data_IF_751354509828
#
_entry.id   IF_751354509828
#
_cell.length_a   1.000
_cell.length_b   1.000
_cell.length_c   1.000
_cell.angle_alpha   90.00
_cell.angle_beta   90.00
_cell.angle_gamma   90.00
#
_symmetry.space_group_name_H-M   'P 1'
#
loop_
_entity.id
_entity.type
_entity.pdbx_description
1 polymer ?
#
# COMPACT_ATOMS: atom_id res chain seq x y z
N UNK A 1 -27.94 24.73 -10.47
CA UNK A 1 -28.91 23.37 -10.19
C UNK A 1 -29.12 23.36 -8.87
N UNK A 2 -30.10 23.39 -7.93
CA UNK A 2 -29.41 22.80 -6.24
C UNK A 2 -28.77 21.82 -6.19
N UNK A 3 -28.07 21.83 -5.90
CA UNK A 3 -26.79 21.22 -4.64
C UNK A 3 -27.35 20.14 -4.17
N UNK A 4 -26.45 18.82 -4.22
CA UNK A 4 -27.14 17.57 -3.20
C UNK A 4 -26.83 18.19 -2.14
N UNK A 5 -27.57 18.10 -0.51
CA UNK A 5 -27.80 18.42 0.65
C UNK A 5 -28.13 16.31 1.18
N UNK A 6 -26.68 17.46 2.13
CA UNK A 6 -26.00 16.47 3.18
C UNK A 6 -26.70 16.59 4.53
N UNK A 7 -26.56 16.01 5.68
CA UNK A 7 -27.19 16.24 6.51
C UNK A 7 -25.16 16.20 7.50
N UNK A 8 -25.68 17.52 8.35
CA UNK A 8 -24.26 17.96 8.70
C UNK A 8 -24.54 17.59 10.44
N UNK A 9 -23.80 16.57 11.01
CA UNK A 9 -23.97 15.86 12.47
C UNK A 9 -23.10 16.90 13.18
N UNK A 10 -22.33 17.72 12.89
CA UNK A 10 -22.07 18.67 13.96
C UNK A 10 -22.74 19.86 14.14
N UNK A 11 -22.78 20.49 13.13
CA UNK A 11 -24.03 22.35 12.77
C UNK A 11 -25.65 21.18 13.40
N UNK A 12 -25.73 20.39 12.91
CA UNK A 12 -27.49 19.87 12.82
C UNK A 12 -28.46 20.50 11.89
N UNK A 13 -27.57 20.69 10.67
CA UNK A 13 -28.18 21.08 9.20
C UNK A 13 -27.59 20.72 8.60
N UNK A 14 -28.98 20.92 7.51
CA UNK A 14 -28.40 20.41 5.75
C UNK A 14 -27.48 21.11 5.10
N UNK A 15 -26.56 20.91 4.61
CA UNK A 15 -25.28 21.74 3.88
C UNK A 15 -24.97 20.80 2.53
N UNK A 16 -24.53 22.32 1.72
CA UNK A 16 -24.48 21.25 0.35
C UNK A 16 -23.23 20.42 0.48
N UNK A 17 -23.34 19.26 -0.77
CA UNK A 17 -22.39 18.13 -0.68
C UNK A 17 -20.88 18.75 -0.75
N UNK A 18 -19.86 18.20 -0.70
CA UNK A 18 -18.95 18.26 -0.48
C UNK A 18 -17.93 17.40 -1.24
N UNK A 19 -16.78 17.08 -1.80
CA UNK A 19 -16.10 15.94 -2.16
C UNK A 19 -15.54 15.23 -0.95
N UNK A 20 -15.46 15.78 -0.11
CA UNK A 20 -14.69 14.88 1.30
C UNK A 20 -16.20 14.15 1.84
N UNK A 21 -17.08 14.29 1.34
CA UNK A 21 -18.18 13.85 2.29
C UNK A 21 -18.82 12.19 1.48
N UNK A 22 -17.69 12.46 0.56
CA UNK A 22 -18.17 11.09 -0.45
C UNK A 22 -16.62 9.67 -0.16
N UNK A 23 -16.93 8.83 0.17
CA UNK A 23 -16.05 7.66 -0.18
C UNK A 23 -15.92 6.40 -1.14
N UNK A 24 -15.40 6.26 -1.54
CA UNK A 24 -15.22 5.24 -2.81
C UNK A 24 -14.60 3.81 -1.60
N UNK A 25 -15.20 2.55 -1.85
CA UNK A 25 -14.88 1.47 -1.08
C UNK A 25 -14.78 0.35 -1.71
N UNK A 26 -13.59 -0.31 -2.04
CA UNK A 26 -13.40 -1.26 -2.40
C UNK A 26 -13.03 -2.41 -1.74
N UNK A 27 -13.64 -3.61 -1.96
CA UNK A 27 -13.69 -4.94 -1.52
C UNK A 27 -11.68 -5.49 -1.83
N UNK A 28 -11.65 -5.27 -2.66
CA UNK A 28 -9.73 -5.34 -3.41
C UNK A 28 -9.45 -4.09 -4.27
N UNK A 29 -8.32 -3.38 -3.58
CA UNK A 29 -7.62 -2.52 -4.61
C UNK A 29 -6.92 -3.06 -5.69
N UNK A 30 -7.53 -3.71 -6.22
CA UNK A 30 -7.12 -4.43 -7.97
C UNK A 30 -7.33 -3.15 -9.39
N UNK A 31 -8.87 -3.08 -8.76
CA UNK A 31 -8.73 -2.04 -10.14
C UNK A 31 -8.18 -0.50 -9.81
N UNK A 32 -8.68 -0.07 -8.40
CA UNK A 32 -8.23 1.07 -7.74
C UNK A 32 -7.57 2.12 -8.76
N UNK A 33 -6.26 1.73 -9.59
CA UNK A 33 -5.75 2.77 -10.48
C UNK A 33 -6.70 3.25 -11.49
N UNK A 34 -7.36 2.35 -12.46
CA UNK A 34 -8.70 2.51 -13.11
C UNK A 34 -9.38 3.35 -12.73
N UNK A 35 -9.89 3.76 -11.33
CA UNK A 35 -10.37 4.74 -10.91
C UNK A 35 -9.89 6.16 -10.56
N UNK A 36 -8.69 5.87 -9.97
CA UNK A 36 -8.04 7.33 -10.32
C UNK A 36 -7.75 7.88 -11.66
N UNK A 37 -7.50 7.18 -12.62
CA UNK A 37 -7.82 7.20 -13.71
C UNK A 37 -8.69 8.05 -14.44
N UNK A 38 -10.24 7.72 -14.31
CA UNK A 38 -11.01 8.43 -14.98
C UNK A 38 -11.36 9.61 -13.91
N UNK A 39 -11.08 10.14 -12.46
CA UNK A 39 -10.66 10.70 -11.56
C UNK A 39 -10.30 12.07 -12.00
N UNK A 40 -9.23 11.37 -12.68
CA UNK A 40 -8.09 12.55 -13.07
C UNK A 40 -8.76 12.67 -14.19
N UNK A 41 -8.67 12.26 -15.17
CA UNK A 41 -9.79 12.77 -16.41
C UNK A 41 -10.88 13.19 -16.55
N UNK A 42 -11.61 13.19 -15.55
CA UNK A 42 -12.84 14.03 -15.28
C UNK A 42 -12.35 15.44 -14.21
N UNK A 43 -11.23 15.82 -13.87
CA UNK A 43 -10.73 16.50 -12.92
C UNK A 43 -11.72 17.17 -11.31
N UNK A 44 -12.06 15.30 -10.96
CA UNK A 44 -12.65 15.19 -9.46
C UNK A 44 -11.27 15.02 -8.64
N UNK A 45 -11.71 15.71 -8.09
CA UNK A 45 -10.45 16.04 -6.60
C UNK A 45 -10.40 14.78 -5.59
N UNK A 46 -9.74 13.62 -5.71
CA UNK A 46 -9.83 12.61 -4.77
C UNK A 46 -8.27 12.34 -4.22
N UNK A 47 -8.51 10.87 -2.77
CA UNK A 47 -7.65 10.84 -2.15
C UNK A 47 -7.78 9.56 -1.54
N UNK A 48 -6.26 8.91 -1.61
CA UNK A 48 -6.65 7.02 -1.91
C UNK A 48 -5.88 6.21 -0.62
N UNK A 49 -6.92 6.40 0.51
CA UNK A 49 -7.64 5.91 2.04
C UNK A 49 -7.23 4.84 1.72
N UNK A 50 -5.91 4.11 2.14
CA UNK A 50 -5.34 2.76 2.43
C UNK A 50 -3.51 2.24 2.92
N UNK A 51 -3.32 1.21 2.03
CA UNK A 51 -1.71 0.82 2.58
C UNK A 51 -1.00 0.31 1.87
N UNK A 52 -0.34 1.13 0.93
CA UNK A 52 0.65 1.05 -0.30
C UNK A 52 1.80 1.91 -0.51
N UNK A 53 3.15 1.07 -0.80
CA UNK A 53 4.59 1.55 -1.56
C UNK A 53 4.69 3.34 -0.80
N UNK A 54 4.37 3.40 0.02
CA UNK A 54 5.38 4.24 1.11
C UNK A 54 6.69 4.59 0.77
N UNK A 55 6.99 2.96 1.10
CA UNK A 55 7.92 2.32 1.61
C UNK A 55 8.61 2.11 0.39
N UNK A 56 7.89 2.33 -0.87
CA UNK A 56 8.48 2.40 -2.61
C UNK A 56 9.12 3.66 -2.84
N UNK A 57 8.44 4.59 -2.38
CA UNK A 57 8.76 5.77 -2.23
C UNK A 57 10.49 6.28 -2.23
N UNK A 58 11.01 6.97 -3.22
CA UNK A 58 12.82 7.19 -3.16
C UNK A 58 13.48 7.58 -1.89
N UNK A 59 12.46 8.68 -1.24
CA UNK A 59 12.79 9.30 -0.03
C UNK A 59 12.29 8.24 1.41
N UNK A 60 11.74 7.09 0.77
CA UNK A 60 11.93 6.06 2.26
C UNK A 60 13.13 4.88 1.79
N UNK A 61 13.17 5.02 0.66
CA UNK A 61 13.99 3.55 0.12
C UNK A 61 15.15 4.12 0.76
N UNK A 62 15.93 5.09 0.18
CA UNK A 62 17.33 5.71 0.70
C UNK A 62 17.41 5.36 1.85
N UNK A 63 16.43 6.09 3.42
CA UNK A 63 16.48 5.94 4.55
C UNK A 63 16.59 4.00 4.62
N UNK A 64 16.05 3.00 4.50
CA UNK A 64 15.73 1.66 4.56
C UNK A 64 17.05 1.10 4.42
N UNK A 65 18.04 1.67 2.80
CA UNK A 65 19.02 1.08 2.28
C UNK A 65 19.90 1.24 3.15
N UNK A 66 19.96 2.73 4.03
CA UNK A 66 20.72 3.10 4.73
C UNK A 66 20.84 2.08 6.05
N UNK A 67 19.74 1.88 6.74
CA UNK A 67 19.50 1.05 7.89
C UNK A 67 20.12 -0.81 7.30
N UNK A 68 19.92 -0.89 6.06
CA UNK A 68 20.48 -1.90 5.51
C UNK A 68 21.80 -2.38 5.51
N UNK A 69 22.32 -1.01 5.02
CA UNK A 69 23.97 -0.55 5.40
C UNK A 69 24.37 -1.12 6.83
N UNK A 70 23.87 -0.31 7.78
CA UNK A 70 24.11 -0.33 9.10
C UNK A 70 23.59 -2.17 9.74
N UNK A 71 22.63 -2.97 9.62
CA UNK A 71 22.30 -4.11 9.77
C UNK A 71 23.59 -5.39 9.32
N UNK A 72 23.52 -5.02 7.76
CA UNK A 72 24.72 -5.96 7.02
C UNK A 72 25.56 -4.83 6.07
N UNK A 73 26.68 -4.75 6.50
CA UNK A 73 27.56 -3.92 5.76
C UNK A 73 28.29 -5.20 4.81
N UNK A 74 27.67 -6.37 4.58
CA UNK A 74 28.21 -7.13 2.99
C UNK A 74 27.25 -6.77 1.78
N UNK A 75 25.69 -5.86 2.27
CA UNK A 75 25.26 -5.33 1.46
C UNK A 75 25.49 -4.30 0.30
N UNK A 76 26.57 -4.96 -0.62
CA UNK A 76 26.82 -3.85 -1.90
C UNK A 76 26.06 -3.08 -2.46
N UNK A 77 24.42 -3.48 -2.61
CA UNK A 77 23.58 -2.99 -3.53
C UNK A 77 22.76 -1.67 -2.65
N UNK A 78 22.74 -2.21 -1.41
CA UNK A 78 22.12 -1.00 -1.03
C UNK A 78 23.25 -0.23 -0.36
N UNK A 79 24.25 -0.29 -0.11
CA UNK A 79 25.60 0.21 -0.40
C UNK A 79 26.11 1.24 -1.45
N UNK A 80 25.67 0.98 -2.52
CA UNK A 80 25.18 1.54 -3.81
C UNK A 80 24.14 2.33 -4.07
N UNK A 81 23.17 1.95 -3.20
CA UNK A 81 22.05 2.92 -2.99
C UNK A 81 22.26 3.97 -2.37
N UNK A 82 22.56 3.85 -1.29
CA UNK A 82 23.12 5.23 -0.14
C UNK A 82 24.03 5.99 -1.01
N UNK A 83 24.78 5.51 -1.24
CA UNK A 83 25.66 6.70 -1.65
C UNK A 83 25.49 7.09 -3.38
N UNK A 84 24.71 6.58 -3.87
CA UNK A 84 24.21 7.20 -5.01
C UNK A 84 23.29 8.46 -4.27
N UNK A 85 22.51 7.99 -3.08
CA UNK A 85 21.16 8.61 -2.71
C UNK A 85 21.48 10.38 -2.54
N UNK A 86 20.56 10.97 -2.34
CA UNK A 86 21.01 12.55 -1.87
C UNK A 86 20.98 12.57 -0.67
N UNK A 87 21.92 11.49 0.22
CA UNK A 87 22.43 11.66 1.29
C UNK A 87 24.29 11.75 1.17
N UNK A 88 24.59 11.53 -0.31
CA UNK A 88 26.13 11.51 -0.37
C UNK A 88 26.63 11.83 -2.20
N UNK A 89 25.44 11.50 -2.81
CA UNK A 89 25.52 12.05 -4.09
C UNK A 89 26.53 11.89 -5.26
N UNK A 90 26.94 10.27 -4.65
CA UNK A 90 28.26 10.11 -5.66
C UNK A 90 27.41 9.48 -7.08
N UNK A 91 28.39 9.40 -8.00
CA UNK A 91 27.98 9.42 -9.05
C UNK A 91 28.64 8.13 -9.75
N UNK A 92 27.65 7.41 -10.81
CA UNK A 92 27.52 6.19 -11.64
C UNK A 92 29.44 5.45 -11.59
N UNK A 93 29.94 6.47 -12.00
CA UNK A 93 30.94 6.37 -12.37
C UNK A 93 32.37 6.50 -11.41
N UNK A 94 31.87 7.39 -10.33
CA UNK A 94 32.32 7.07 -8.39
C UNK A 94 32.37 5.80 -8.34
N UNK A 95 30.88 4.98 -8.36
CA UNK A 95 30.97 4.25 -7.86
C UNK A 95 31.71 3.33 -8.06
N UNK A 96 31.61 2.88 -9.77
CA UNK A 96 32.15 1.95 -10.45
C UNK A 96 33.68 2.27 -10.45
N UNK A 97 34.09 3.12 -10.40
CA UNK A 97 35.57 3.23 -9.53
C UNK A 97 35.79 2.94 -8.23
N UNK A 98 35.02 2.74 -7.50
CA UNK A 98 35.01 2.40 -5.86
C UNK A 98 35.19 0.64 -6.06
N UNK A 99 34.39 0.22 -7.43
CA UNK A 99 33.87 -1.10 -7.25
C UNK A 99 34.95 -1.92 -8.13
N UNK A 100 36.17 -1.25 -8.64
CA UNK A 100 36.72 -1.91 -9.71
C UNK A 100 38.31 -1.10 -9.34
N UNK A 101 38.82 -0.43 -8.87
CA UNK A 101 39.90 0.36 -8.75
C UNK A 101 40.41 0.05 -7.39
N UNK A 102 42.26 -0.13 -7.83
CA UNK A 102 42.84 -0.36 -6.17
C UNK A 102 42.98 1.43 -6.01
N UNK A 103 43.47 1.67 -4.84
CA UNK A 103 43.89 3.21 -4.05
C UNK A 103 45.19 3.62 -4.86
N UNK A 104 45.92 2.68 -5.71
CA UNK A 104 46.97 2.98 -6.79
C UNK A 104 46.46 3.01 -8.01
N UNK A 105 44.88 3.58 -8.14
CA UNK A 105 44.66 3.63 -9.53
C UNK A 105 44.63 2.52 -10.58
N UNK A 106 44.95 0.79 -10.28
CA UNK A 106 45.26 0.34 -10.95
C UNK A 106 43.75 -0.88 -10.93
N UNK A 107 43.64 -1.65 -12.09
CA UNK A 107 42.93 -2.52 -11.62
C UNK A 107 42.63 -3.26 -10.80
N UNK A 108 41.51 -4.19 -10.04
CA UNK A 108 40.98 -4.55 -9.05
C UNK A 108 40.91 -6.23 -9.66
N UNK A 109 41.26 -7.12 -9.57
CA UNK A 109 41.37 -8.64 -9.74
C UNK A 109 39.75 -8.82 -9.82
N UNK A 110 39.49 -9.16 -8.64
CA UNK A 110 37.21 -8.94 -8.30
C UNK A 110 37.14 -7.92 -8.05
N UNK A 111 35.81 -7.61 -7.86
CA UNK A 111 35.10 -6.26 -7.45
C UNK A 111 35.68 -5.92 -6.17
N UNK A 112 35.56 -5.06 -5.76
CA UNK A 112 35.96 -4.39 -4.07
C UNK A 112 34.96 -3.63 -3.22
N UNK A 113 34.12 -4.28 -2.34
CA UNK A 113 32.94 -4.03 -1.27
C UNK A 113 33.02 -2.44 -1.31
N UNK A 114 31.85 -2.25 -1.28
CA UNK A 114 32.09 -0.68 -1.27
C UNK A 114 32.05 0.12 -0.22
N UNK A 115 32.00 -0.50 1.10
CA UNK A 115 32.46 0.02 2.51
C UNK A 115 33.94 0.22 2.37
N UNK A 116 34.69 -1.32 1.93
CA UNK A 116 35.88 -1.55 2.05
C UNK A 116 36.90 0.06 1.17
N UNK A 117 35.93 0.09 0.22
CA UNK A 117 36.84 0.98 -0.95
C UNK A 117 36.52 1.92 -0.49
N UNK A 118 35.55 2.57 0.31
CA UNK A 118 35.21 4.06 0.78
C UNK A 118 36.61 4.24 2.01
N UNK A 119 37.15 3.04 2.50
CA UNK A 119 38.19 3.39 3.81
C UNK A 119 39.33 3.67 2.83
N UNK A 120 39.68 2.97 1.84
CA UNK A 120 40.78 3.12 0.70
C UNK A 120 40.28 3.47 -0.36
N UNK A 121 40.60 4.62 -0.94
CA UNK A 121 39.39 4.98 -1.82
C UNK A 121 40.53 4.85 -3.45
N UNK A 122 39.98 4.62 -4.22
CA UNK A 122 40.93 5.27 -5.92
C UNK A 122 40.68 6.50 -6.09
N UNK A 123 41.51 7.03 -6.94
CA UNK A 123 41.15 8.61 -7.38
C UNK A 123 40.06 8.60 -8.16
N UNK A 124 38.90 9.37 -7.82
CA UNK A 124 37.89 9.65 -8.22
C UNK A 124 37.48 11.26 -8.82
N UNK A 125 36.42 11.54 -9.64
CA UNK A 125 36.17 12.86 -9.59
C UNK A 125 35.54 13.27 -8.48
N UNK A 126 35.14 12.97 -7.48
CA UNK A 126 34.50 13.25 -6.47
C UNK A 126 35.20 13.01 -5.35
N UNK A 127 36.24 13.72 -4.81
CA UNK A 127 37.14 13.19 -3.56
C UNK A 127 36.75 13.54 -2.16
N UNK A 128 35.83 14.68 -1.84
CA UNK A 128 35.53 15.64 -1.18
C UNK A 128 34.11 14.23 -0.65
N UNK A 129 33.58 13.95 -1.34
CA UNK A 129 32.00 13.31 -1.53
C UNK A 129 32.36 11.95 -0.76
N UNK A 130 33.29 11.59 -1.37
CA UNK A 130 33.71 10.17 -1.02
C UNK A 130 34.28 9.90 0.40
N UNK A 131 35.60 10.96 0.95
CA UNK A 131 35.85 11.02 2.32
C UNK A 131 34.75 11.37 3.14
N UNK A 132 33.90 12.64 2.67
CA UNK A 132 32.74 12.89 3.49
C UNK A 132 31.76 11.55 3.79
N UNK A 133 31.58 10.66 3.10
CA UNK A 133 30.09 9.42 3.04
C UNK A 133 31.04 8.57 3.82
N UNK A 134 32.54 8.16 3.69
CA UNK A 134 32.98 7.44 4.83
C UNK A 134 33.06 8.10 5.73
N UNK A 135 33.68 9.13 6.18
CA UNK A 135 33.32 9.44 7.65
C UNK A 135 31.81 9.24 8.02
N UNK A 136 30.63 9.98 7.48
CA UNK A 136 29.70 9.62 7.95
C UNK A 136 29.34 7.82 8.55
N UNK A 137 29.40 7.37 7.44
CA UNK A 137 29.10 6.22 7.42
C UNK A 137 29.73 5.31 8.71
N UNK A 138 31.30 5.47 9.11
CA UNK A 138 31.70 5.17 9.60
C UNK A 138 31.30 5.53 11.40
N UNK A 139 30.72 7.18 11.13
CA UNK A 139 30.52 7.06 12.70
C UNK A 139 28.97 6.56 13.00
N UNK A 140 28.21 6.04 11.78
CA UNK A 140 26.74 5.64 11.99
C UNK A 140 27.01 4.38 11.58
N UNK A 141 28.28 3.36 11.66
CA UNK A 141 28.33 1.96 12.53
C UNK A 141 28.85 2.31 13.54
N UNK A 142 29.93 2.97 14.05
CA UNK A 142 30.10 2.88 15.62
C UNK A 142 28.97 2.84 16.32
N UNK A 143 28.02 3.33 15.89
CA UNK A 143 26.87 3.47 16.99
C UNK A 143 25.95 2.33 16.46
N UNK A 144 26.12 1.72 15.61
CA UNK A 144 25.32 0.94 15.35
C UNK A 144 25.09 -0.10 16.36
N UNK A 145 23.78 -0.69 16.69
CA UNK A 145 23.76 -1.65 18.09
C UNK A 145 23.93 -1.21 19.46
N UNK A 146 24.24 0.31 19.67
CA UNK A 146 24.13 0.69 20.79
C UNK A 146 22.87 1.52 20.73
N UNK A 147 21.93 2.10 19.57
CA UNK A 147 21.45 3.03 19.97
C UNK A 147 20.12 1.83 18.47
N UNK A 148 19.24 3.09 18.73
CA UNK A 148 17.93 2.54 18.85
C UNK A 148 17.81 3.26 16.82
N UNK A 149 17.29 2.63 16.08
CA UNK A 149 17.33 3.33 14.32
C UNK A 149 16.86 4.39 14.40
N UNK A 150 16.01 4.99 15.29
CA UNK A 150 15.38 6.25 15.49
C UNK A 150 16.75 7.01 14.98
N UNK A 151 17.37 7.21 16.06
CA UNK A 151 18.74 8.04 16.48
C UNK A 151 20.02 7.93 15.21
N UNK A 152 19.82 6.54 14.92
CA UNK A 152 20.74 6.53 13.42
C UNK A 152 20.37 7.64 12.50
N UNK A 153 18.94 7.56 12.06
CA UNK A 153 18.47 7.90 10.93
C UNK A 153 18.65 9.78 11.46
N UNK A 154 18.10 9.88 12.22
CA UNK A 154 18.30 11.71 12.83
C UNK A 154 19.83 12.06 12.68
N UNK A 155 20.35 11.09 13.35
CA UNK A 155 22.21 11.81 12.86
C UNK A 155 22.25 11.66 11.82
N UNK A 156 22.15 10.74 10.51
CA UNK A 156 22.24 10.52 9.33
C UNK A 156 22.17 11.64 8.49
N UNK A 157 20.47 12.09 8.90
CA UNK A 157 19.68 13.53 8.03
C UNK A 157 20.33 14.39 8.77
N UNK A 158 20.99 14.70 9.81
CA UNK A 158 21.44 15.64 10.74
C UNK A 158 22.90 15.97 10.02
N UNK A 159 23.94 14.71 9.74
CA UNK A 159 25.13 14.99 9.41
C UNK A 159 25.01 15.25 7.66
N UNK A 160 24.25 14.73 6.84
CA UNK A 160 23.62 15.23 5.35
C UNK A 160 22.95 16.43 5.04
N UNK A 161 22.35 16.32 6.01
CA UNK A 161 21.05 17.96 5.37
C UNK A 161 19.89 17.54 4.97
N UNK A 162 20.28 16.24 4.20
CA UNK A 162 18.84 15.35 3.65
C UNK A 162 17.90 16.35 3.73
N UNK A 163 17.26 16.43 4.59
CA UNK A 163 16.12 17.62 4.53
C UNK A 163 15.53 18.21 3.87
N UNK A 164 16.94 19.32 3.76
CA UNK A 164 17.46 20.76 2.94
C UNK A 164 18.06 20.26 1.57
N UNK A 165 17.98 19.03 0.99
CA UNK A 165 18.22 18.49 -0.37
C UNK A 165 17.33 18.01 -0.83
N UNK A 166 16.07 17.33 -0.04
CA UNK A 166 14.72 17.36 -0.48
C UNK A 166 13.76 18.45 -0.82
N UNK A 167 13.67 19.10 0.53
CA UNK A 167 13.11 20.60 0.21
C UNK A 167 13.56 21.61 -1.05
N UNK A 168 14.72 21.39 -1.21
CA UNK A 168 15.35 22.15 -2.63
C UNK A 168 14.98 21.02 -3.75
N UNK A 169 14.43 19.94 -4.12
CA UNK A 169 14.22 19.06 -4.81
C UNK A 169 12.44 19.37 -5.43
N UNK A 170 11.88 19.66 -3.80
CA UNK A 170 10.57 19.63 -4.18
C UNK A 170 10.20 21.14 -4.41
N UNK A 171 11.16 21.94 -4.51
CA UNK A 171 10.88 23.42 -5.26
C UNK A 171 10.98 23.55 -6.56
N UNK A 172 11.82 22.89 -7.05
CA UNK A 172 12.29 22.40 -8.10
C UNK A 172 11.02 21.77 -9.05
N UNK A 173 10.73 20.79 -8.51
CA UNK A 173 9.33 20.26 -9.29
C UNK A 173 7.98 20.76 -8.83
N UNK A 174 7.95 21.96 -7.79
CA UNK A 174 6.53 22.64 -7.35
C UNK A 174 5.64 21.50 -6.45
N UNK A 175 6.85 20.64 -5.53
CA UNK A 175 5.76 19.20 -4.87
C UNK A 175 5.43 20.39 -3.68
N UNK A 176 4.37 20.10 -3.44
CA UNK A 176 3.81 20.81 -2.00
C UNK A 176 4.53 19.70 -0.49
N UNK A 177 5.80 20.02 0.07
CA UNK A 177 6.37 19.31 1.42
C UNK A 177 6.17 17.78 1.17
N UNK A 178 6.16 17.10 0.28
CA UNK A 178 5.69 15.57 -0.30
C UNK A 178 6.57 14.66 0.68
N UNK A 179 8.08 14.74 0.12
CA UNK A 179 9.17 14.41 0.38
C UNK A 179 9.84 14.53 1.85
N UNK A 180 10.40 15.54 2.26
CA UNK A 180 10.15 16.19 3.61
C UNK A 180 8.75 15.59 4.53
N UNK A 181 7.56 15.73 4.07
CA UNK A 181 6.64 14.87 4.98
C UNK A 181 6.63 13.41 5.29
N UNK A 182 7.10 12.48 3.68
CA UNK A 182 7.29 11.26 4.17
C UNK A 182 8.46 10.63 4.71
N UNK A 183 9.55 11.73 4.81
CA UNK A 183 11.24 11.39 5.67
C UNK A 183 10.27 11.61 7.28
N UNK A 184 9.80 12.56 7.68
CA UNK A 184 8.79 12.85 9.03
C UNK A 184 8.22 12.00 9.71
N UNK A 185 7.33 11.37 8.78
CA UNK A 185 6.63 9.93 9.15
C UNK A 185 7.59 8.41 9.15
N UNK A 186 8.11 9.07 8.27
CA UNK A 186 9.23 7.63 8.88
C UNK A 186 10.48 7.69 9.61
N UNK A 187 10.70 8.82 10.20
CA UNK A 187 11.35 9.03 11.69
C UNK A 187 10.46 9.13 12.56
N UNK A 188 9.19 9.41 12.74
CA UNK A 188 7.94 8.61 13.70
C UNK A 188 7.57 7.60 13.92
N UNK A 189 7.64 7.24 13.20
CA UNK A 189 7.54 5.41 12.60
C UNK A 189 8.38 4.92 13.41
N UNK A 190 10.14 5.24 13.41
CA UNK A 190 11.43 4.42 13.57
C UNK A 190 11.05 4.46 15.23
N UNK A 191 11.19 6.08 15.54
CA UNK A 191 10.73 6.24 17.34
C UNK A 191 9.65 5.57 17.54
N UNK A 192 8.43 5.30 17.42
CA UNK A 192 7.10 4.81 18.13
C UNK A 192 7.69 3.34 18.08
N UNK A 193 8.20 2.70 16.91
CA UNK A 193 8.40 1.15 16.78
C UNK A 193 9.35 0.41 16.07
N UNK A 194 10.62 1.32 16.52
CA UNK A 194 11.95 0.79 15.81
C UNK A 194 12.61 -0.39 17.27
N UNK A 195 12.79 0.07 18.20
CA UNK A 195 13.36 -0.81 19.55
C UNK A 195 14.62 -0.71 18.76
N UNK A 196 15.65 -1.66 19.46
CA UNK A 196 16.88 -1.33 19.95
C UNK A 196 17.67 -2.05 18.91
N UNK A 197 16.94 -3.14 18.06
CA UNK A 197 17.59 -4.17 16.78
C UNK A 197 17.14 -3.28 15.56
N UNK A 198 18.49 -3.43 14.52
CA UNK A 198 17.78 -2.76 13.20
C UNK A 198 17.16 -4.02 12.34
N UNK A 199 17.62 -5.19 12.69
CA UNK A 199 17.34 -6.22 11.48
C UNK A 199 15.80 -6.58 12.12
N UNK A 200 15.13 -6.49 13.54
CA UNK A 200 13.71 -6.52 13.72
C UNK A 200 13.15 -5.21 13.01
N UNK A 201 13.47 -4.38 13.23
CA UNK A 201 12.92 -3.27 12.52
C UNK A 201 12.53 -3.26 10.91
N UNK A 202 13.89 -3.70 10.45
CA UNK A 202 14.01 -3.78 8.66
C UNK A 202 13.06 -4.56 8.67
N UNK A 203 13.14 -6.69 9.39
CA UNK A 203 12.23 -7.11 9.00
C UNK A 203 10.50 -6.64 9.60
N UNK A 204 10.23 -5.94 10.24
CA UNK A 204 8.76 -5.40 10.69
C UNK A 204 8.00 -4.24 9.32
N UNK A 205 9.28 -3.54 8.58
CA UNK A 205 9.04 -2.75 7.63
C UNK A 205 8.80 -3.81 6.33
N UNK A 206 9.26 -4.52 6.37
CA UNK A 206 9.42 -5.77 5.44
C UNK A 206 8.19 -6.21 5.44
N UNK A 207 7.82 -6.64 6.58
CA UNK A 207 6.04 -7.10 7.04
C UNK A 207 5.07 -6.26 6.62
N UNK A 208 5.78 -5.32 7.34
CA UNK A 208 4.71 -3.60 6.55
C UNK A 208 4.61 -3.35 4.97
N UNK A 209 5.80 -3.87 4.08
CA UNK A 209 5.57 -3.88 2.74
C UNK A 209 5.29 -5.06 2.49
N UNK A 210 4.42 -5.97 3.25
CA UNK A 210 4.31 -7.51 2.26
C UNK A 210 2.99 -7.50 2.34
N UNK A 211 2.48 -6.83 3.98
CA UNK A 211 1.40 -6.32 3.83
C UNK A 211 0.65 -5.18 2.93
N UNK A 212 1.31 -4.41 2.75
CA UNK A 212 0.66 -3.15 2.18
C UNK A 212 0.87 -3.39 0.67
N UNK A 213 1.88 -4.40 -0.31
CA UNK A 213 1.55 -4.62 -1.22
C UNK A 213 -0.02 -5.61 -1.24
N UNK A 214 -0.44 -5.85 -0.36
CA UNK A 214 -1.69 -6.51 -0.15
C UNK A 214 -2.65 -5.61 -0.09
N UNK A 215 -2.66 -4.59 0.24
CA UNK A 215 -3.85 -3.49 0.83
C UNK A 215 -4.31 -2.26 0.01
N UNK A 216 -3.14 -1.15 -0.34
CA UNK A 216 -3.20 0.10 -1.24
C UNK A 216 -3.09 1.50 -0.89
N UNK A 217 -2.47 2.85 -0.74
CA UNK A 217 -1.98 3.60 0.31
C UNK A 217 -2.75 5.18 0.07
N UNK A 218 -3.29 5.80 0.90
CA UNK A 218 -3.01 7.18 1.19
C UNK A 218 -1.65 7.83 1.32
N UNK A 219 -1.01 8.88 0.68
CA UNK A 219 -0.84 9.72 1.67
C UNK A 219 -1.00 11.04 0.46
N UNK A 220 -1.96 11.92 0.66
CA UNK A 220 -2.05 13.30 -0.23
C UNK A 220 -2.77 14.04 0.97
N UNK A 221 -2.49 15.43 0.47
CA UNK A 221 -3.08 16.92 1.06
C UNK A 221 -4.04 17.21 0.71
N UNK A 222 -5.22 16.79 1.52
CA UNK A 222 -6.73 17.41 1.09
C UNK A 222 -6.70 18.64 0.42
N UNK A 223 -7.46 19.01 -1.01
CA UNK A 223 -7.53 19.97 -1.17
C UNK A 223 -8.21 21.18 -1.11
N UNK A 224 -8.37 22.11 -1.60
CA UNK A 224 -9.65 23.85 -0.70
C UNK A 224 -10.35 23.55 -0.98
N UNK A 225 -11.25 22.65 -1.77
CA UNK A 225 -12.62 21.70 -1.68
C UNK A 225 -12.83 20.35 -1.04
N UNK A 226 -12.26 19.92 -0.55
CA UNK A 226 -12.28 18.32 -0.09
C UNK A 226 -12.34 17.22 -1.20
N UNK A 227 -12.05 16.55 -1.06
CA UNK A 227 -11.74 15.22 -1.90
C UNK A 227 -12.05 14.11 -1.91
N UNK A 228 -12.72 13.03 -2.47
CA UNK A 228 -13.24 11.75 -2.59
C UNK A 228 -12.19 10.49 -1.97
N UNK A 229 -12.67 10.01 -0.81
CA UNK A 229 -11.94 8.81 -0.30
C UNK A 229 -12.30 7.69 -0.86
N UNK A 230 -10.80 7.01 -2.05
CA UNK A 230 -11.00 5.77 -2.36
C UNK A 230 -10.10 4.91 -1.51
N UNK A 231 -10.57 4.20 -0.56
CA UNK A 231 -10.35 3.15 0.13
C UNK A 231 -10.80 1.69 0.16
N UNK A 232 -9.84 0.81 0.60
CA UNK A 232 -10.36 -0.20 0.88
C UNK A 232 -11.64 -0.81 2.18
N UNK A 233 -12.60 -1.29 2.11
CA UNK A 233 -13.92 -1.27 3.18
C UNK A 233 -13.12 -1.69 4.73
N UNK A 234 -12.45 -2.71 4.76
CA UNK A 234 -11.04 -2.56 6.26
C UNK A 234 -10.54 -1.17 6.71
N UNK A 235 -9.92 -0.32 5.32
CA UNK A 235 -10.06 0.86 5.96
C UNK A 235 -10.77 1.70 6.54
N UNK A 236 -12.32 1.45 5.70
CA UNK A 236 -13.55 2.42 6.46
C UNK A 236 -13.95 1.93 7.64
N UNK A 237 -13.38 0.60 8.79
CA UNK A 237 -13.83 0.17 9.28
C UNK A 237 -14.06 1.05 10.47
N UNK A 238 -14.93 1.16 11.10
CA UNK A 238 -15.26 2.65 12.20
C UNK A 238 -14.72 3.84 11.77
N UNK A 239 -14.96 4.35 10.17
CA UNK A 239 -15.26 5.88 9.55
C UNK A 239 -16.50 5.46 9.35
N UNK A 240 -17.68 6.47 9.14
CA UNK A 240 -18.70 6.67 8.35
C UNK A 240 -18.60 8.30 7.82
N UNK A 241 -19.21 7.72 6.34
CA UNK A 241 -19.40 9.15 5.54
C UNK A 241 -21.09 9.30 4.91
N UNK A 242 -21.24 10.29 4.44
CA UNK A 242 -22.59 10.69 4.34
C UNK A 242 -22.81 10.18 2.59
N UNK A 243 -22.16 9.92 2.07
CA UNK A 243 -21.47 9.04 0.27
C UNK A 243 -20.79 8.48 0.36
N UNK A 244 -21.53 6.85 0.50
CA UNK A 244 -20.91 5.79 0.02
C UNK A 244 -20.76 5.01 -1.45
N UNK A 245 -19.92 5.02 -2.21
CA UNK A 245 -19.91 3.63 -2.94
C UNK A 245 -19.53 2.38 -2.91
N UNK A 246 -19.99 1.28 -3.20
CA UNK A 246 -19.69 0.07 -3.05
C UNK A 246 -19.45 -0.03 -4.38
N UNK A 247 -18.01 -0.49 -4.84
CA UNK A 247 -17.48 -0.49 -6.09
C UNK A 247 -17.06 -2.38 -6.86
N UNK A 248 -17.08 -2.55 -7.70
CA UNK A 248 -16.83 -3.73 -8.06
C UNK A 248 -17.66 -4.71 -7.68
N UNK A 249 -18.70 -4.70 -7.26
CA UNK A 249 -19.70 -6.01 -6.77
C UNK A 249 -19.56 -7.13 -7.55
N UNK A 250 -19.84 -6.34 -8.83
CA UNK A 250 -19.83 -8.36 -9.63
C UNK A 250 -18.58 -9.49 -9.37
N UNK A 251 -17.54 -8.73 -9.02
CA UNK A 251 -16.29 -9.60 -8.59
C UNK A 251 -16.90 -10.85 -7.89
N UNK A 252 -16.41 -12.13 -8.26
CA UNK A 252 -16.86 -13.11 -8.18
C UNK A 252 -16.07 -13.27 -6.51
N UNK A 253 -16.96 -14.13 -6.04
CA UNK A 253 -16.39 -14.42 -4.21
C UNK A 253 -15.40 -15.16 -3.79
N UNK A 254 -15.40 -16.25 -4.30
CA UNK A 254 -14.37 -17.43 -4.59
C UNK A 254 -13.50 -17.09 -5.39
N UNK A 255 -12.17 -16.74 -4.65
CA UNK A 255 -10.84 -16.93 -5.75
C UNK A 255 -10.50 -18.09 -5.79
N UNK A 256 -9.62 -18.94 -7.15
CA UNK A 256 -9.25 -20.02 -7.29
C UNK A 256 -8.61 -20.39 -6.34
N UNK A 257 -8.54 -22.10 -6.13
CA UNK A 257 -9.07 -22.55 -4.80
C UNK A 257 -7.20 -22.63 -5.02
N UNK A 258 -6.37 -22.48 -4.50
CA UNK A 258 -4.87 -22.90 -4.53
C UNK A 258 -4.79 -24.13 -4.19
N UNK A 259 -4.17 -24.99 -4.76
CA UNK A 259 -4.57 -26.84 -4.93
C UNK A 259 -3.11 -27.38 -3.28
N UNK A 260 -3.63 -26.46 -2.72
CA UNK A 260 -2.43 -26.64 -1.09
C UNK A 260 -2.73 -28.66 -0.90
N UNK A 261 -1.68 -29.37 -0.80
CA UNK A 261 -1.93 -30.77 -0.43
C UNK A 261 -1.79 -30.97 0.61
N UNK A 262 -2.03 -29.55 1.87
CA UNK A 262 -1.43 -29.80 3.18
C UNK A 262 -2.48 -28.74 3.59
N UNK A 263 -3.18 -28.40 4.52
CA UNK A 263 -4.21 -27.09 5.58
C UNK A 263 -3.90 -27.68 6.94
N UNK A 264 -3.98 -27.03 7.42
CA UNK A 264 -3.78 -26.93 9.32
C UNK A 264 -5.47 -26.44 9.55
N UNK A 265 -5.88 -27.47 9.78
CA UNK A 265 -7.09 -27.88 11.26
C UNK A 265 -6.91 -27.57 12.31
N UNK A 266 -8.08 -26.48 12.62
CA UNK A 266 -7.69 -26.15 14.50
C UNK A 266 -8.24 -27.68 15.26
N UNK A 267 -8.81 -28.08 15.23
CA UNK A 267 -9.31 -29.49 15.99
C UNK A 267 -8.63 -30.53 15.35
N UNK A 268 -7.92 -30.78 14.09
CA UNK A 268 -7.66 -31.99 13.58
C UNK A 268 -6.09 -31.60 13.44
N UNK A 269 -4.82 -30.97 13.26
CA UNK A 269 -4.39 -30.89 12.98
C UNK A 269 -3.64 -30.67 11.12
N UNK A 270 -3.02 -31.11 11.01
CA UNK A 270 -2.09 -30.93 9.90
C UNK A 270 -3.40 -32.22 8.95
N UNK A 271 -3.96 -31.73 7.98
CA UNK A 271 -4.88 -32.82 7.29
C UNK A 271 -3.87 -32.07 5.49
N UNK A 272 -4.27 -33.72 4.82
CA UNK A 272 -3.33 -33.40 3.53
C UNK A 272 -3.77 -34.45 2.79
N UNK A 273 -3.65 -34.00 1.21
CA UNK A 273 -4.06 -35.01 0.03
C UNK A 273 -3.16 -36.37 0.62
N UNK A 274 -4.45 -37.70 0.55
CA UNK A 274 -3.32 -39.03 0.37
C UNK A 274 -3.38 -39.56 -0.93
N UNK A 275 -2.62 -40.85 -1.07
CA UNK A 275 -2.44 -41.65 -2.27
C UNK A 275 -3.68 -42.41 -2.56
N UNK A 276 -4.40 -42.34 -3.33
CA UNK A 276 -5.16 -44.18 -3.62
C UNK A 276 -4.44 -44.82 -3.85
N UNK A 277 -5.03 -46.54 -3.86
CA UNK A 277 -4.52 -47.94 -4.71
C UNK A 277 -4.00 -47.59 -6.13
N UNK A 278 -4.48 -46.65 -6.62
CA UNK A 278 -3.13 -46.61 -7.96
C UNK A 278 -2.46 -45.76 -7.89
N UNK A 279 -2.14 -44.56 -6.74
CA UNK A 279 -0.75 -44.23 -6.05
C UNK A 279 -1.44 -42.34 -6.74
N UNK A 280 -2.25 -41.83 -7.18
CA UNK A 280 -3.19 -40.73 -7.68
C UNK A 280 -3.74 -39.88 -6.18
N UNK A 281 -3.42 -38.86 -6.63
CA UNK A 281 -3.89 -37.65 -5.05
C UNK A 281 -4.78 -37.06 -5.06
N UNK A 282 -5.56 -38.19 -4.11
CA UNK A 282 -7.44 -37.70 -3.71
C UNK A 282 -7.16 -36.92 -2.39
N UNK A 283 -8.23 -35.93 -2.03
CA UNK A 283 -8.70 -35.44 -1.23
C UNK A 283 -9.33 -36.11 -0.04
N UNK A 284 -8.22 -36.70 1.58
CA UNK A 284 -8.90 -37.42 2.41
C UNK A 284 -10.15 -36.62 2.72
N UNK A 285 -10.92 -37.07 3.52
CA UNK A 285 -12.03 -36.78 4.64
C UNK A 285 -11.68 -35.75 5.29
N UNK A 286 -10.60 -35.54 5.69
CA UNK A 286 -10.71 -34.45 7.18
C UNK A 286 -9.53 -33.22 6.18
N UNK A 287 -9.05 -33.58 4.56
CA UNK A 287 -8.95 -32.11 3.98
C UNK A 287 -10.44 -31.91 3.57
N UNK A 288 -11.05 -32.69 2.99
CA UNK A 288 -12.26 -32.57 2.52
C UNK A 288 -12.91 -31.82 3.40
N UNK A 289 -12.88 -31.93 4.78
CA UNK A 289 -14.10 -31.13 5.99
C UNK A 289 -13.25 -29.71 6.00
N UNK A 290 -12.19 -29.82 6.09
CA UNK A 290 -11.24 -28.81 6.11
C UNK A 290 -11.74 -27.84 5.58
N UNK A 291 -11.34 -27.86 4.21
CA UNK A 291 -11.77 -26.94 3.20
C UNK A 291 -13.45 -27.08 2.80
N UNK A 292 -14.24 -27.36 3.56
CA UNK A 292 -16.02 -27.12 3.48
C UNK A 292 -15.99 -25.39 4.70
N UNK A 293 -15.70 -26.19 5.78
CA UNK A 293 -15.20 -25.23 6.70
C UNK A 293 -14.77 -24.21 6.38
N UNK A 294 -13.78 -23.86 6.30
CA UNK A 294 -12.76 -22.95 5.61
C UNK A 294 -13.57 -21.85 4.92
N UNK A 295 -14.36 -22.54 3.43
CA UNK A 295 -15.18 -22.19 2.71
C UNK A 295 -16.66 -21.59 3.44
N UNK A 296 -16.85 -22.31 4.49
CA UNK A 296 -18.23 -21.63 5.09
C UNK A 296 -17.52 -20.54 6.12
N UNK A 297 -16.55 -20.47 6.70
CA UNK A 297 -15.85 -19.35 7.22
C UNK A 297 -15.55 -18.10 6.45
N UNK A 298 -14.98 -18.51 5.09
CA UNK A 298 -15.11 -17.24 4.09
C UNK A 298 -16.45 -16.81 3.49
N UNK A 299 -17.28 -17.61 3.24
CA UNK A 299 -18.82 -16.98 3.71
C UNK A 299 -19.31 -16.37 3.77
N UNK A 300 -18.64 -16.49 5.43
CA UNK A 300 -19.35 -15.73 6.46
C UNK A 300 -18.66 -14.38 6.66
N UNK A 301 -17.50 -14.22 6.62
CA UNK A 301 -16.37 -13.35 6.64
C UNK A 301 -16.86 -12.25 5.44
N UNK A 302 -17.25 -12.70 3.99
CA UNK A 302 -17.89 -11.89 2.93
C UNK A 302 -19.09 -11.54 3.19
N UNK A 303 -19.75 -12.09 4.00
CA UNK A 303 -21.19 -11.08 4.31
C UNK A 303 -20.83 -10.12 5.18
N UNK A 304 -19.73 -10.05 6.21
CA UNK A 304 -19.73 -9.42 7.02
C UNK A 304 -19.00 -8.18 6.81
N UNK A 305 -17.81 -8.40 5.52
CA UNK A 305 -17.55 -7.47 4.78
C UNK A 305 -18.25 -6.15 4.21
N UNK A 306 -19.61 -7.41 3.00
CA UNK A 306 -20.51 -6.42 2.75
C UNK A 306 -21.43 -5.16 3.73
N UNK A 307 -21.71 -6.16 4.73
CA UNK A 307 -22.09 -5.47 5.86
C UNK A 307 -21.85 -4.14 6.76
N UNK A 308 -20.14 -4.25 6.62
CA UNK A 308 -19.62 -3.23 7.01
C UNK A 308 -19.44 -2.25 5.77
N UNK A 309 -19.65 -2.50 4.98
CA UNK A 309 -18.99 -1.71 3.79
C UNK A 309 -20.55 -0.51 3.72
N UNK A 310 -21.58 -1.43 3.60
CA UNK A 310 -23.13 -0.69 3.31
C UNK A 310 -23.44 0.55 4.50
N UNK A 311 -23.16 -0.37 5.84
CA UNK A 311 -22.83 0.43 7.29
C UNK A 311 -22.12 1.40 7.33
N UNK A 312 -21.29 1.86 6.66
CA UNK A 312 -20.35 2.91 6.35
C UNK A 312 -21.08 4.30 5.62
N UNK A 313 -22.29 3.91 5.56
CA UNK A 313 -23.15 4.88 4.91
C UNK A 313 -23.74 6.06 5.82
N UNK A 314 -24.09 7.31 5.96
CA UNK A 314 -25.24 7.62 6.79
C UNK A 314 -26.13 8.38 5.56
N UNK A 315 -25.86 8.97 4.38
CA UNK A 315 -27.26 9.95 3.96
C UNK A 315 -27.35 8.62 2.34
N UNK A 316 -26.21 8.74 1.75
CA UNK A 316 -26.58 7.81 0.79
C UNK A 316 -25.82 6.71 0.11
N UNK A 317 -26.22 5.55 -0.27
CA UNK A 317 -25.51 4.27 -0.60
C UNK A 317 -25.75 4.02 -2.21
N UNK A 318 -24.36 4.06 -2.41
CA UNK A 318 -24.48 3.55 -4.20
C UNK A 318 -23.71 1.98 -4.04
N UNK A 319 -24.69 1.24 -4.79
CA UNK A 319 -23.93 -0.24 -4.90
C UNK A 319 -23.84 -0.40 -6.33
N UNK A 320 -22.16 -0.80 -6.92
CA UNK A 320 -22.06 -0.84 -8.58
C UNK A 320 -21.42 -2.16 -8.74
N UNK A 321 -21.85 -2.93 -9.76
CA UNK A 321 -21.12 -3.76 -10.53
C UNK A 321 -21.80 -4.77 -11.62
N UNK A 322 -21.11 -5.07 -12.81
CA UNK A 322 -21.57 -5.87 -13.34
C UNK A 322 -22.06 -6.98 -13.40
N UNK A 323 -23.09 -7.88 -13.78
CA UNK A 323 -23.45 -9.20 -13.06
C UNK A 323 -22.91 -10.43 -14.63
N UNK A 324 -21.40 -10.70 -14.46
CA UNK A 324 -21.02 -11.61 -14.66
C UNK A 324 -20.82 -13.31 -14.60
N UNK A 325 -21.25 -13.22 -13.01
CA UNK A 325 -20.89 -14.43 -12.27
C UNK A 325 -21.69 -14.47 -11.42
N UNK A 326 -22.30 -15.90 -11.23
CA UNK A 326 -23.36 -15.96 -10.12
C UNK A 326 -22.63 -16.37 -8.74
N UNK A 327 -21.80 -15.88 -8.29
CA UNK A 327 -21.45 -15.99 -7.20
C UNK A 327 -20.75 -14.64 -6.87
N UNK A 328 -21.42 -13.49 -6.57
CA UNK A 328 -20.85 -11.98 -6.15
C UNK A 328 -22.11 -11.69 -5.42
N UNK A 329 -21.33 -10.52 -5.14
CA UNK A 329 -21.84 -9.07 -4.11
C UNK A 329 -23.82 -8.67 -4.66
N UNK A 330 -23.42 -8.28 -6.20
CA UNK A 330 -24.33 -7.95 -6.89
C UNK A 330 -25.59 -8.82 -7.38
N UNK A 331 -24.99 -10.24 -7.50
CA UNK A 331 -25.83 -11.06 -7.91
C UNK A 331 -26.75 -11.32 -6.07
N UNK A 332 -26.21 -11.46 -5.24
CA UNK A 332 -26.53 -11.89 -3.83
C UNK A 332 -27.89 -10.47 -3.38
N UNK A 333 -27.44 -8.85 -3.86
CA UNK A 333 -28.72 -8.06 -3.61
C UNK A 333 -29.23 -8.05 -4.78
N UNK A 334 -29.31 -8.03 -5.92
CA UNK A 334 -30.16 -8.65 -6.96
C UNK A 334 -31.34 -9.27 -6.46
N UNK A 335 -30.63 -10.36 -6.25
CA UNK A 335 -31.68 -11.82 -5.51
C UNK A 335 -32.42 -11.35 -4.53
N UNK A 336 -31.67 -10.95 -3.43
CA UNK A 336 -32.01 -10.44 -2.44
C UNK A 336 -33.56 -9.30 -2.40
N UNK A 337 -34.22 -8.57 -3.22
CA UNK A 337 -34.43 -7.46 -4.00
C UNK A 337 -35.61 -7.95 -4.86
N UNK A 338 -35.86 -8.84 -5.70
CA UNK A 338 -36.36 -9.41 -6.43
C UNK A 338 -36.15 -8.51 -8.20
N UNK A 339 -34.77 -8.00 -8.02
CA UNK A 339 -34.16 -7.17 -9.18
C UNK A 339 -33.56 -8.48 -10.35
N UNK A 340 -34.11 -7.77 -11.85
CA UNK A 340 -33.77 -8.53 -12.92
C UNK A 340 -32.56 -7.47 -13.29
N UNK A 341 -31.46 -8.35 -13.44
CA UNK A 341 -30.63 -8.09 -14.07
C UNK A 341 -30.47 -7.36 -15.52
N UNK A 342 -31.02 -8.25 -16.05
CA UNK A 342 -31.28 -8.09 -17.77
C UNK A 342 -32.34 -7.67 -18.59
N UNK A 343 -33.28 -6.56 -17.51
CA UNK A 343 -33.65 -5.72 -17.31
C UNK A 343 -33.56 -4.54 -18.88
N UNK A 344 -34.71 -3.67 -19.27
CA UNK A 344 -33.93 -2.97 -20.22
C UNK A 344 -33.21 -1.39 -19.48
N UNK A 345 -32.14 -0.89 -20.63
CA UNK A 345 -31.52 0.15 -20.52
C UNK A 345 -32.41 1.66 -19.36
N UNK A 346 -32.06 2.05 -18.46
CA UNK A 346 -33.00 3.05 -17.92
C UNK A 346 -33.08 3.52 -16.20
N UNK A 347 -33.78 3.65 -15.80
CA UNK A 347 -33.87 3.90 -14.44
C UNK A 347 -34.97 3.81 -13.81
N UNK A 348 -34.95 2.68 -13.16
CA UNK A 348 -36.26 1.79 -12.33
C UNK A 348 -36.50 2.67 -11.18
N UNK A 349 -37.46 2.84 -10.21
CA UNK A 349 -37.52 3.21 -8.89
C UNK A 349 -38.81 2.23 -7.59
N UNK A 350 -37.88 1.41 -7.31
CA UNK A 350 -38.32 0.29 -6.18
C UNK A 350 -38.84 1.26 -5.17
N UNK A 351 -40.23 1.43 -4.77
CA UNK A 351 -40.46 1.43 -3.72
C UNK A 351 -40.55 0.64 -2.34
N UNK A 352 -39.77 0.36 -1.32
CA UNK A 352 -39.84 -0.43 -0.66
C UNK A 352 -41.00 0.25 0.51
N UNK A 353 -41.31 -0.36 1.98
CA UNK A 353 -41.87 -0.02 3.23
C UNK A 353 -41.44 1.33 3.77
N UNK A 354 -39.57 1.43 3.71
CA UNK A 354 -39.52 2.31 4.50
C UNK A 354 -38.08 3.34 3.81
N UNK A 355 -37.76 3.03 2.25
CA UNK A 355 -36.85 3.56 1.35
C UNK A 355 -37.14 3.32 -0.54
N UNK A 356 -36.87 3.97 -0.86
CA UNK A 356 -36.49 3.79 -2.42
C UNK A 356 -35.56 3.36 -2.89
N UNK A 357 -35.58 2.56 -3.64
CA UNK A 357 -34.24 2.11 -4.50
C UNK A 357 -34.58 2.28 -6.12
N UNK A 358 -33.62 3.03 -6.83
CA UNK A 358 -32.83 3.99 -8.14
C UNK A 358 -32.05 2.42 -8.09
N UNK A 359 -32.51 1.47 -9.64
CA UNK A 359 -31.64 0.92 -10.65
C UNK A 359 -31.61 1.22 -12.12
N UNK A 360 -30.33 1.81 -11.73
CA UNK A 360 -29.86 2.57 -12.92
C UNK A 360 -29.18 1.48 -13.88
N UNK A 361 -29.70 0.89 -14.81
CA UNK A 361 -29.11 -0.17 -16.41
C UNK A 361 -27.94 1.41 -17.11
N UNK A 362 -27.08 1.50 -16.95
CA UNK A 362 -26.87 2.28 -18.26
C UNK A 362 -26.68 1.93 -19.62
N UNK A 363 -27.04 2.28 -20.22
CA UNK A 363 -26.91 1.34 -22.25
C UNK A 363 -25.15 1.07 -22.43
N UNK A 364 -24.86 0.00 -22.88
CA UNK A 364 -23.69 -0.69 -23.10
C UNK A 364 -22.88 0.10 -24.20
N UNK A 365 -22.05 1.03 -23.95
CA UNK A 365 -21.34 1.67 -24.64
C UNK A 365 -19.98 0.76 -24.76
N UNK A 366 -19.68 -0.18 -25.82
CA UNK A 366 -18.16 -0.51 -25.74
C UNK A 366 -17.35 0.36 -26.13
N UNK A 367 -16.26 0.27 -25.92
CA UNK A 367 -15.32 0.93 -24.81
C UNK A 367 -14.20 1.45 -25.66
#
# INVERSE_FOLDING_TARGET
SSGYLIWDKESGQERPFRFSDAAILFRATTNLPLYEERFKAAGLPYLTVSGRGYYDRPEVRDLLSLLAVLDNPGDDLSTAAVLRSPLFGLSDETLYRLRRRTPENTWAAEPVPLLQALAAPPPTDQPDQVAYACRVLSQLQDMAGQVDAWRLLDKALQETGYLATLALAEQAEKSQGRLVGNVQKFLSMARERGGADIGAFLRRVQDLQTAEAREGQVEGRQPEGGAVQLMSIHAAKGLEFPVVVVVDMGRALRQSRTNTRLHHDPTYGIVCQVRDEQGDWESSVGLSWARWMEGQLEEAENRRLLYVACTRAADLLILSGQVEKADSWMQHILDAWGIDSDGPDGEDVLTLENFQVSVVRPPYTEP
#
